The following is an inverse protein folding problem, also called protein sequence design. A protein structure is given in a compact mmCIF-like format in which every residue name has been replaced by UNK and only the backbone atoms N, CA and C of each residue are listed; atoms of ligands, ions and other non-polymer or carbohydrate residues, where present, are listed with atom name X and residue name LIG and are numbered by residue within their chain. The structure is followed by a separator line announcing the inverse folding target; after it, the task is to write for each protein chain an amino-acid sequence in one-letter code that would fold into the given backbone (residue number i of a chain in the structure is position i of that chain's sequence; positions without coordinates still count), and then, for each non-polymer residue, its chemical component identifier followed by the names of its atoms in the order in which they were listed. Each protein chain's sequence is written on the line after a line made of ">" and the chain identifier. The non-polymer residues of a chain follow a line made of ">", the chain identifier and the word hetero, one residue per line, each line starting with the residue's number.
data_IF_856213718899
#
_entry.id   IF_856213718899
#
_cell.length_a   1.000
_cell.length_b   1.000
_cell.length_c   1.000
_cell.angle_alpha   90.00
_cell.angle_beta   90.00
_cell.angle_gamma   90.00
#
_symmetry.space_group_name_H-M   'P 1'
#
loop_
_entity.id
_entity.type
_entity.pdbx_description
1 polymer ?
#
# COMPACT_ATOMS: atom_id res chain seq x y z
N UNK A 1 2.59 -14.55 -45.04
CA UNK A 1 2.79 -15.87 -43.43
C UNK A 1 1.84 -17.14 -44.23
N UNK A 2 2.42 -18.25 -44.05
CA UNK A 2 1.70 -19.39 -44.35
C UNK A 2 0.87 -19.69 -43.14
N UNK A 3 -0.06 -20.68 -43.32
CA UNK A 3 -0.60 -20.94 -42.35
C UNK A 3 -0.16 -22.00 -41.54
N UNK A 4 0.33 -23.00 -41.74
CA UNK A 4 1.61 -23.54 -41.19
C UNK A 4 2.26 -22.83 -39.91
N UNK A 5 3.14 -21.94 -40.37
CA UNK A 5 3.65 -20.46 -38.88
C UNK A 5 2.58 -20.40 -37.78
N UNK A 6 1.60 -20.32 -38.19
CA UNK A 6 0.39 -19.77 -37.66
C UNK A 6 0.14 -20.39 -36.60
N UNK A 7 -0.02 -21.95 -37.07
CA UNK A 7 -0.29 -23.34 -36.14
C UNK A 7 0.94 -23.74 -35.26
N UNK A 8 2.04 -23.53 -35.78
CA UNK A 8 3.16 -23.86 -34.70
C UNK A 8 3.37 -22.59 -33.81
N UNK A 9 3.25 -21.30 -33.94
CA UNK A 9 3.42 -19.97 -32.83
C UNK A 9 2.34 -20.63 -32.03
N UNK A 10 1.02 -20.69 -32.10
CA UNK A 10 -0.28 -21.18 -31.25
C UNK A 10 -0.12 -22.16 -30.64
N UNK A 11 0.83 -23.10 -31.33
CA UNK A 11 0.79 -24.64 -30.33
C UNK A 11 2.02 -24.04 -29.20
N UNK A 12 2.70 -23.11 -29.82
CA UNK A 12 3.74 -23.48 -28.62
C UNK A 12 3.68 -22.05 -27.47
N UNK A 13 2.97 -20.96 -28.14
CA UNK A 13 1.78 -20.06 -27.09
C UNK A 13 1.10 -20.67 -26.49
N UNK A 14 0.61 -21.58 -26.39
CA UNK A 14 -0.48 -23.10 -25.23
C UNK A 14 0.59 -23.71 -24.61
N UNK A 15 2.01 -24.33 -25.06
CA UNK A 15 2.78 -24.94 -23.83
C UNK A 15 3.24 -23.81 -23.17
N UNK A 16 3.34 -22.70 -23.72
CA UNK A 16 4.29 -21.75 -22.71
C UNK A 16 2.96 -21.28 -21.50
N UNK A 17 1.81 -20.73 -21.81
CA UNK A 17 0.52 -20.82 -20.91
C UNK A 17 0.23 -21.77 -19.83
N UNK A 18 0.79 -23.30 -20.34
CA UNK A 18 0.14 -24.52 -19.69
C UNK A 18 1.58 -24.31 -18.75
N UNK A 19 2.82 -24.12 -18.62
CA UNK A 19 3.80 -24.13 -17.82
C UNK A 19 4.29 -23.44 -16.96
N UNK A 20 3.24 -21.98 -17.21
CA UNK A 20 3.22 -20.56 -16.25
C UNK A 20 2.35 -20.87 -14.97
N UNK A 21 0.98 -21.53 -15.57
CA UNK A 21 -0.08 -21.68 -14.69
C UNK A 21 -0.09 -23.03 -13.36
N UNK A 22 1.12 -23.40 -13.24
CA UNK A 22 1.37 -24.70 -12.32
C UNK A 22 1.60 -24.53 -11.22
N UNK A 23 2.51 -23.06 -11.74
CA UNK A 23 3.18 -22.36 -10.06
C UNK A 23 2.62 -21.87 -8.56
N UNK A 24 0.90 -22.06 -9.11
CA UNK A 24 0.09 -20.81 -8.26
C UNK A 24 -1.23 -21.79 -7.83
N UNK A 25 -1.21 -22.57 -7.49
CA UNK A 25 -2.37 -23.20 -6.22
C UNK A 25 -2.15 -22.97 -4.65
N UNK A 26 -3.26 -22.38 -4.42
CA UNK A 26 -3.30 -22.25 -2.78
C UNK A 26 -2.84 -23.51 -2.30
N UNK A 27 -1.89 -23.45 -1.39
CA UNK A 27 -1.92 -24.24 -0.18
C UNK A 27 -2.81 -24.10 1.04
N UNK A 28 -3.50 -24.90 1.38
CA UNK A 28 -4.77 -25.07 2.12
C UNK A 28 -3.84 -25.56 3.43
N UNK A 29 -3.30 -24.58 4.76
CA UNK A 29 -2.42 -25.21 6.03
C UNK A 29 -3.20 -26.04 6.43
N UNK A 30 -2.65 -27.73 6.44
CA UNK A 30 -2.77 -28.62 7.62
C UNK A 30 -1.57 -28.10 8.27
N UNK A 31 -2.39 -27.75 9.49
CA UNK A 31 -1.60 -28.01 10.85
C UNK A 31 -1.12 -30.07 10.99
N UNK A 32 0.08 -30.24 10.79
CA UNK A 32 0.41 -31.36 11.49
C UNK A 32 1.20 -30.91 12.61
N UNK A 33 0.80 -31.45 13.94
CA UNK A 33 1.64 -31.39 14.92
C UNK A 33 2.60 -32.42 15.18
N UNK A 34 3.70 -32.60 14.80
CA UNK A 34 4.42 -33.92 14.97
C UNK A 34 4.62 -34.39 16.40
N UNK A 35 3.71 -35.73 16.22
CA UNK A 35 4.10 -36.58 17.56
C UNK A 35 5.14 -37.16 17.84
N UNK A 36 6.60 -36.51 18.42
CA UNK A 36 7.29 -37.42 18.75
C UNK A 36 7.04 -38.11 19.77
N UNK A 37 7.12 -39.17 19.73
CA UNK A 37 7.10 -40.41 20.87
C UNK A 37 8.71 -41.14 20.65
N UNK A 38 8.85 -40.71 21.80
CA UNK A 38 10.14 -42.16 22.36
C UNK A 38 10.48 -42.14 23.49
N UNK A 39 10.24 -43.12 23.59
CA UNK A 39 9.71 -43.71 25.17
C UNK A 39 11.69 -44.16 25.52
N UNK A 40 12.07 -43.64 26.84
CA UNK A 40 13.47 -44.62 27.60
C UNK A 40 13.11 -44.57 29.24
N UNK A 41 13.42 -45.28 29.91
CA UNK A 41 13.05 -45.80 31.31
C UNK A 41 12.78 -45.08 32.08
N UNK A 42 11.96 -45.23 33.26
CA UNK A 42 11.95 -44.26 34.39
C UNK A 42 13.05 -45.37 35.46
N UNK A 43 14.11 -44.27 35.72
CA UNK A 43 15.33 -44.66 36.56
C UNK A 43 14.87 -43.91 38.19
N UNK A 44 14.76 -44.75 39.72
CA UNK A 44 14.37 -44.24 40.69
C UNK A 44 14.76 -42.61 41.31
N UNK A 45 14.01 -41.96 42.14
CA UNK A 45 14.84 -40.83 43.12
C UNK A 45 15.36 -41.78 44.18
N UNK A 46 16.30 -41.25 44.17
CA UNK A 46 16.95 -40.98 45.99
C UNK A 46 16.17 -40.09 47.14
N UNK A 47 15.60 -40.81 47.80
CA UNK A 47 14.59 -40.41 48.99
C UNK A 47 15.88 -39.88 49.60
N UNK A 48 15.48 -37.92 49.87
CA UNK A 48 15.90 -37.15 50.93
C UNK A 48 15.33 -37.13 52.33
N UNK A 49 16.12 -37.27 53.49
CA UNK A 49 16.09 -37.27 54.69
C UNK A 49 15.83 -36.43 54.74
N UNK A 50 14.36 -35.66 55.48
CA UNK A 50 14.27 -35.03 56.30
C UNK A 50 15.18 -34.88 57.60
N UNK A 51 15.91 -33.61 57.49
CA UNK A 51 16.71 -33.18 59.07
C UNK A 51 15.88 -31.64 58.93
N UNK A 52 15.18 -31.31 60.08
CA UNK A 52 14.57 -30.32 60.87
C UNK A 52 15.76 -29.71 61.09
N UNK A 53 15.76 -27.96 60.98
CA UNK A 53 16.78 -27.32 61.51
C UNK A 53 16.08 -25.38 62.01
N UNK A 54 15.14 -25.68 63.01
CA UNK A 54 14.77 -24.36 63.78
C UNK A 54 14.94 -23.21 62.97
N UNK A 55 13.79 -22.55 63.43
CA UNK A 55 13.65 -20.98 63.52
C UNK A 55 14.07 -20.34 62.59
N UNK A 56 13.24 -19.54 61.91
CA UNK A 56 12.72 -18.04 60.79
C UNK A 56 12.80 -17.24 62.11
N UNK A 57 14.06 -16.20 61.52
CA UNK A 57 14.03 -14.77 62.32
C UNK A 57 13.33 -14.05 60.64
N UNK A 58 12.46 -12.90 60.94
CA UNK A 58 11.85 -12.20 60.09
C UNK A 58 12.99 -11.22 59.07
N UNK A 59 13.32 -11.54 57.98
CA UNK A 59 14.28 -10.77 56.77
C UNK A 59 13.56 -9.45 56.69
N UNK A 60 14.28 -8.65 56.42
CA UNK A 60 13.52 -7.15 55.90
C UNK A 60 12.83 -7.36 54.65
N UNK A 61 12.17 -6.60 54.41
CA UNK A 61 11.29 -6.81 53.11
C UNK A 61 12.14 -6.41 51.96
N UNK A 62 11.69 -6.76 50.93
CA UNK A 62 12.90 -6.72 49.39
C UNK A 62 12.42 -5.67 48.70
N UNK A 63 13.44 -5.26 48.35
CA UNK A 63 14.04 -3.67 47.70
C UNK A 63 13.19 -3.96 46.47
N UNK A 64 12.73 -3.21 45.95
CA UNK A 64 12.01 -2.86 44.78
C UNK A 64 13.15 -3.34 43.42
N UNK A 65 12.36 -4.21 42.70
CA UNK A 65 13.05 -5.08 41.37
C UNK A 65 13.75 -4.03 40.82
N UNK A 66 14.63 -3.82 40.71
CA UNK A 66 15.98 -2.96 39.64
C UNK A 66 15.63 -3.14 38.79
N UNK A 67 14.70 -3.08 37.69
CA UNK A 67 14.40 -2.94 36.01
C UNK A 67 15.54 -2.98 35.37
N UNK A 68 16.82 -4.38 35.39
CA UNK A 68 18.00 -4.79 35.04
C UNK A 68 17.05 -4.48 33.18
N UNK A 69 17.98 -3.26 32.59
CA UNK A 69 17.55 -3.41 31.29
C UNK A 69 18.72 -4.53 30.68
N UNK A 70 17.69 -5.09 30.41
CA UNK A 70 18.44 -6.43 29.39
C UNK A 70 19.00 -5.97 28.35
N UNK A 71 20.01 -5.87 28.23
CA UNK A 71 20.58 -4.75 27.01
C UNK A 71 20.74 -6.30 25.89
N UNK A 72 19.84 -6.55 25.34
CA UNK A 72 19.28 -7.74 24.38
C UNK A 72 21.08 -7.24 23.10
N UNK A 73 21.88 -8.75 23.43
CA UNK A 73 23.07 -8.60 22.67
C UNK A 73 22.74 -9.07 21.03
N UNK A 74 21.49 -9.73 20.47
CA UNK A 74 21.56 -9.21 19.25
C UNK A 74 20.79 -8.02 18.65
N UNK A 75 20.34 -7.01 19.17
CA UNK A 75 19.74 -5.86 18.58
C UNK A 75 20.19 -5.23 17.59
N UNK A 76 19.57 -4.30 16.91
CA UNK A 76 20.12 -3.16 15.83
C UNK A 76 21.36 -2.97 16.08
N UNK A 77 21.53 -2.99 17.23
CA UNK A 77 23.00 -2.02 17.68
C UNK A 77 24.31 -2.92 17.30
N UNK A 78 24.08 -4.32 17.44
CA UNK A 78 24.71 -5.32 16.90
C UNK A 78 25.14 -5.70 15.96
N UNK A 79 23.61 -5.90 14.78
CA UNK A 79 23.93 -5.66 13.31
C UNK A 79 24.55 -4.35 13.06
N UNK A 80 24.12 -3.72 12.90
CA UNK A 80 25.49 -2.13 12.88
C UNK A 80 26.74 -2.44 13.08
N UNK A 81 27.23 -3.02 14.42
CA UNK A 81 28.29 -3.05 14.51
C UNK A 81 29.20 -4.27 14.15
N UNK A 82 28.45 -5.41 14.10
CA UNK A 82 28.79 -6.45 13.60
C UNK A 82 28.59 -6.83 12.47
N UNK A 83 27.72 -6.12 11.24
CA UNK A 83 27.47 -6.25 10.40
C UNK A 83 27.96 -6.08 8.91
N UNK A 84 28.20 -7.03 7.87
CA UNK A 84 29.08 -6.93 7.29
C UNK A 84 28.13 -6.08 6.20
N UNK A 85 29.33 -5.62 5.16
CA UNK A 85 28.37 -4.37 3.97
C UNK A 85 27.25 -4.37 3.51
N UNK A 86 27.27 -5.75 3.18
CA UNK A 86 25.77 -5.94 2.37
C UNK A 86 24.74 -5.84 3.41
N UNK A 87 24.93 -6.59 4.62
CA UNK A 87 23.67 -6.38 5.62
C UNK A 87 22.87 -5.11 5.97
N UNK A 88 24.39 -4.04 5.86
CA UNK A 88 24.01 -2.96 5.94
C UNK A 88 23.16 -1.94 4.88
N UNK A 89 23.82 -2.31 3.56
CA UNK A 89 22.77 -2.13 2.47
C UNK A 89 21.62 -1.95 2.56
N UNK A 90 21.23 -3.61 2.84
CA UNK A 90 19.89 -4.05 2.34
C UNK A 90 19.02 -3.54 3.45
N UNK A 91 19.45 -2.97 4.72
CA UNK A 91 18.98 -2.70 5.91
C UNK A 91 18.52 -1.06 5.62
N UNK A 92 19.49 -0.23 4.74
CA UNK A 92 19.21 0.69 4.11
C UNK A 92 18.15 1.12 3.60
N UNK A 93 18.47 0.30 2.37
CA UNK A 93 17.43 0.11 1.59
C UNK A 93 16.10 -0.36 2.18
N UNK A 94 15.89 -1.12 2.96
CA UNK A 94 14.37 -1.18 3.72
C UNK A 94 13.91 -0.35 4.04
N UNK A 95 15.06 0.73 5.16
CA UNK A 95 14.53 1.84 5.59
C UNK A 95 14.11 3.07 4.88
N UNK A 96 14.58 2.80 3.54
CA UNK A 96 14.00 4.26 2.32
C UNK A 96 13.05 3.77 2.19
N UNK A 97 12.51 2.32 1.92
CA UNK A 97 11.72 1.66 1.05
C UNK A 97 10.38 1.92 2.22
N UNK A 98 10.11 1.95 2.98
CA UNK A 98 9.28 2.49 4.07
C UNK A 98 9.44 3.60 4.08
N UNK A 99 10.09 4.46 4.27
CA UNK A 99 9.97 5.74 4.52
C UNK A 99 9.48 6.70 3.36
N UNK A 100 9.21 6.10 2.05
CA UNK A 100 8.54 6.47 0.66
C UNK A 100 7.15 5.72 0.81
N UNK A 101 7.04 4.55 1.86
CA UNK A 101 6.14 4.32 1.51
C UNK A 101 4.86 5.16 2.32
N UNK A 102 5.26 5.15 3.63
CA UNK A 102 4.72 5.93 4.76
C UNK A 102 4.78 7.47 3.91
N UNK A 103 5.27 8.28 3.03
CA UNK A 103 5.53 9.53 2.83
C UNK A 103 3.95 9.17 1.69
N UNK A 104 4.20 8.69 0.96
CA UNK A 104 3.13 8.31 -0.45
C UNK A 104 1.66 8.24 0.46
N UNK A 105 1.89 7.49 1.10
CA UNK A 105 -0.08 6.82 2.12
C UNK A 105 -0.45 7.99 2.69
N UNK A 106 0.44 9.41 3.28
CA UNK A 106 0.10 10.12 3.76
C UNK A 106 0.07 11.10 3.08
N UNK A 107 0.61 11.76 2.02
CA UNK A 107 0.36 12.74 1.19
C UNK A 107 -0.75 12.56 0.38
N UNK A 108 -1.03 11.19 -0.30
CA UNK A 108 -2.31 10.56 -1.31
C UNK A 108 -3.62 10.66 0.29
N UNK A 109 -3.38 9.96 1.48
CA UNK A 109 -4.77 10.12 1.87
C UNK A 109 -5.41 11.24 2.31
N UNK A 110 -4.24 12.55 2.30
CA UNK A 110 -4.90 13.94 2.33
C UNK A 110 -5.23 14.46 1.54
N UNK A 111 -4.88 14.57 -0.22
CA UNK A 111 -4.75 14.97 -1.11
C UNK A 111 -6.36 14.48 -1.63
N UNK A 112 -6.74 12.79 -1.32
CA UNK A 112 -7.96 12.22 -1.34
C UNK A 112 -8.80 12.91 -0.73
N UNK A 113 -8.55 12.81 0.68
CA UNK A 113 -9.51 13.24 1.55
C UNK A 113 -10.01 14.68 1.44
N UNK A 114 -9.21 15.66 0.75
CA UNK A 114 -9.28 17.03 0.18
C UNK A 114 -10.37 17.13 -1.00
N UNK A 115 -9.86 15.85 -2.02
CA UNK A 115 -10.93 16.08 -3.09
C UNK A 115 -12.07 15.29 -3.00
N UNK A 116 -12.50 14.50 -2.26
CA UNK A 116 -13.55 13.84 -1.56
C UNK A 116 -14.26 15.29 -1.13
N UNK A 117 -14.24 15.94 -0.04
CA UNK A 117 -15.02 17.17 0.19
C UNK A 117 -14.93 18.24 -0.64
N UNK A 118 -13.76 18.23 -1.17
CA UNK A 118 -14.53 19.40 -3.09
C UNK A 118 -15.36 18.70 -3.54
N UNK A 119 -15.37 17.72 -4.09
CA UNK A 119 -16.66 17.15 -4.50
C UNK A 119 -18.35 17.58 -4.47
N UNK A 120 -17.85 17.31 -2.91
CA UNK A 120 -19.53 18.06 -2.10
C UNK A 120 -20.24 19.28 -2.82
N UNK A 121 -18.61 20.42 -2.87
CA UNK A 121 -18.84 21.40 -2.37
C UNK A 121 -19.06 21.80 -4.19
N UNK A 122 -18.54 21.06 -5.29
CA UNK A 122 -18.37 21.16 -6.73
C UNK A 122 -19.67 21.43 -7.69
N UNK A 123 -20.91 20.18 -6.86
CA UNK A 123 -21.63 19.64 -6.98
C UNK A 123 -22.71 21.41 -6.41
N UNK A 124 -22.66 21.36 -5.16
CA UNK A 124 -23.67 22.66 -4.82
C UNK A 124 -23.20 24.45 -5.69
N UNK A 125 -21.81 24.39 -5.88
CA UNK A 125 -21.61 25.63 -6.18
C UNK A 125 -21.65 25.49 -7.94
N UNK A 126 -21.03 24.48 -8.83
CA UNK A 126 -21.49 24.53 -10.27
C UNK A 126 -22.77 24.79 -10.41
N UNK A 127 -24.00 23.93 -9.79
CA UNK A 127 -25.51 23.97 -10.09
C UNK A 127 -26.25 24.86 -9.52
N UNK A 128 -25.44 25.69 -8.46
CA UNK A 128 -26.52 26.98 -8.12
C UNK A 128 -26.07 28.26 -8.66
N UNK A 129 -24.94 27.90 -9.91
CA UNK A 129 -24.44 29.49 -10.51
C UNK A 129 -25.33 29.48 -11.53
N UNK A 130 -25.31 30.78 -11.63
CA UNK A 130 -26.21 31.63 -12.65
C UNK A 130 -25.60 31.01 -14.50
N UNK A 131 -24.47 30.66 -14.33
CA UNK A 131 -23.56 30.00 -16.05
C UNK A 131 -22.64 29.23 -15.22
N UNK A 132 -22.18 28.11 -16.42
CA UNK A 132 -21.23 26.72 -16.08
C UNK A 132 -19.97 27.52 -15.78
N UNK A 133 -20.02 28.60 -16.79
CA UNK A 133 -18.73 29.34 -16.74
C UNK A 133 -18.22 29.98 -15.28
N UNK A 134 -19.33 31.01 -14.72
CA UNK A 134 -18.93 31.37 -13.46
C UNK A 134 -18.80 30.09 -12.51
N UNK A 135 -19.66 29.57 -12.45
CA UNK A 135 -19.53 27.96 -11.55
C UNK A 135 -18.21 27.41 -11.30
N UNK A 136 -17.41 27.09 -12.65
CA UNK A 136 -16.38 26.82 -12.89
C UNK A 136 -14.94 27.58 -12.31
N UNK A 137 -15.54 28.82 -12.23
CA UNK A 137 -14.62 29.45 -11.65
C UNK A 137 -14.72 29.86 -10.02
N UNK A 138 -15.82 29.89 -9.44
CA UNK A 138 -15.65 29.14 -7.88
C UNK A 138 -15.31 28.19 -7.37
N UNK A 139 -14.70 26.88 -8.30
CA UNK A 139 -14.50 25.70 -8.07
C UNK A 139 -12.64 25.82 -7.51
N UNK A 140 -12.07 25.23 -6.93
CA UNK A 140 -10.82 25.32 -6.21
C UNK A 140 -9.85 25.29 -7.56
N UNK A 141 -9.16 26.01 -8.07
CA UNK A 141 -7.81 25.72 -8.80
C UNK A 141 -7.37 24.52 -8.80
N UNK A 142 -6.77 24.05 -7.93
CA UNK A 142 -6.25 22.66 -7.79
C UNK A 142 -7.19 21.55 -7.70
N UNK A 143 -8.60 21.56 -7.81
CA UNK A 143 -9.58 20.78 -7.85
C UNK A 143 -9.67 19.73 -9.06
N UNK A 144 -9.56 18.49 -9.00
CA UNK A 144 -10.25 17.85 -10.39
C UNK A 144 -11.12 17.87 -11.24
N UNK A 145 -12.41 18.82 -10.78
CA UNK A 145 -13.58 18.80 -11.01
C UNK A 145 -13.52 20.32 -11.73
N UNK A 146 -12.47 20.94 -11.38
CA UNK A 146 -12.54 22.47 -12.01
C UNK A 146 -11.68 22.16 -13.52
N UNK A 147 -10.64 21.50 -13.21
CA UNK A 147 -10.08 21.10 -14.67
C UNK A 147 -10.73 20.60 -15.91
N UNK A 148 -11.89 19.51 -14.88
CA UNK A 148 -12.75 18.73 -16.17
C UNK A 148 -14.26 19.76 -16.62
N UNK A 149 -14.19 20.65 -15.62
CA UNK A 149 -15.00 21.71 -16.13
C UNK A 149 -14.73 22.77 -17.05
N UNK A 150 -13.28 22.95 -16.74
CA UNK A 150 -12.91 23.93 -17.70
C UNK A 150 -12.58 23.29 -19.45
N UNK A 151 -12.04 22.07 -19.27
CA UNK A 151 -12.10 21.60 -20.45
C UNK A 151 -13.30 21.34 -21.32
N UNK A 152 -14.19 21.07 -20.76
CA UNK A 152 -16.21 20.36 -21.00
C UNK A 152 -16.17 22.04 -21.73
N UNK A 153 -15.92 23.08 -20.76
CA UNK A 153 -16.41 24.10 -21.02
C UNK A 153 -15.93 24.95 -22.75
N UNK A 154 -14.29 24.66 -22.91
CA UNK A 154 -13.55 25.03 -23.73
C UNK A 154 -13.50 24.21 -24.89
N UNK A 155 -13.86 22.93 -24.97
CA UNK A 155 -14.45 22.06 -25.76
C UNK A 155 -15.92 22.06 -26.70
N UNK A 156 -16.87 22.89 -25.31
CA UNK A 156 -18.37 23.42 -26.08
C UNK A 156 -18.02 24.49 -27.00
N UNK A 157 -17.32 25.55 -26.76
CA UNK A 157 -17.01 26.82 -27.10
C UNK A 157 -16.07 26.63 -28.73
N UNK A 158 -14.58 26.35 -28.46
CA UNK A 158 -13.89 25.91 -29.66
C UNK A 158 -14.62 24.82 -30.66
N UNK A 159 -15.20 24.38 -30.51
CA UNK A 159 -15.85 22.89 -31.45
C UNK A 159 -15.91 23.72 -32.89
N UNK A 160 -15.71 25.15 -33.44
CA UNK A 160 -15.54 25.92 -34.78
C UNK A 160 -14.19 25.89 -35.34
N UNK A 161 -13.26 25.13 -34.98
CA UNK A 161 -12.06 25.37 -35.29
C UNK A 161 -12.26 24.25 -37.01
N UNK A 162 -11.20 24.84 -37.64
CA UNK A 162 -11.36 23.69 -39.05
C UNK A 162 -10.98 22.14 -39.21
N UNK A 163 -10.19 21.83 -38.05
CA UNK A 163 -9.43 20.60 -38.24
C UNK A 163 -10.78 19.53 -37.17
N UNK A 164 -11.92 19.94 -36.89
CA UNK A 164 -12.93 19.61 -35.87
C UNK A 164 -14.49 19.55 -36.37
N UNK A 165 -14.63 20.19 -37.94
CA UNK A 165 -15.73 20.50 -38.55
C UNK A 165 -16.15 19.47 -38.69
N UNK A 166 -15.66 17.84 -38.89
CA UNK A 166 -15.99 16.81 -39.29
C UNK A 166 -16.51 15.68 -38.26
N UNK A 167 -16.32 16.47 -37.09
CA UNK A 167 -16.50 15.68 -36.43
C UNK A 167 -18.21 16.38 -35.32
N UNK A 168 -18.91 15.53 -34.91
CA UNK A 168 -20.52 15.57 -34.24
C UNK A 168 -19.92 16.56 -32.61
N UNK A 169 -20.38 17.40 -32.40
CA UNK A 169 -19.85 18.66 -31.22
C UNK A 169 -19.93 17.77 -29.98
N UNK A 170 -21.24 17.08 -30.05
CA UNK A 170 -21.72 15.56 -29.14
C UNK A 170 -20.21 15.31 -28.66
N UNK A 171 -20.00 14.23 -29.98
CA UNK A 171 -18.73 13.68 -29.65
C UNK A 171 -17.65 14.22 -29.07
N UNK A 172 -17.17 15.42 -29.61
CA UNK A 172 -15.99 16.01 -29.44
C UNK A 172 -16.15 16.63 -27.75
N UNK A 173 -17.02 16.99 -27.51
CA UNK A 173 -17.56 17.27 -25.96
C UNK A 173 -17.20 15.80 -24.88
N UNK A 174 -17.94 15.02 -25.62
CA UNK A 174 -17.83 13.60 -24.74
C UNK A 174 -16.25 13.04 -24.52
N UNK A 175 -15.65 13.42 -25.70
CA UNK A 175 -14.05 12.45 -26.10
C UNK A 175 -13.13 13.76 -25.43
N UNK A 176 -13.45 14.69 -24.98
CA UNK A 176 -12.50 15.87 -24.49
C UNK A 176 -12.60 16.05 -23.06
N UNK A 177 -14.20 15.24 -22.51
CA UNK A 177 -14.75 15.14 -21.23
C UNK A 177 -13.87 13.57 -20.66
N UNK A 178 -14.20 12.27 -21.12
CA UNK A 178 -13.38 11.41 -21.02
C UNK A 178 -11.96 11.33 -21.30
N UNK A 179 -11.00 12.20 -22.12
CA UNK A 179 -9.89 12.77 -21.79
C UNK A 179 -9.30 13.52 -20.59
N UNK A 180 -10.41 14.16 -20.14
CA UNK A 180 -9.83 14.95 -18.82
C UNK A 180 -9.89 13.94 -17.71
N UNK A 181 -11.18 13.27 -17.45
CA UNK A 181 -11.34 11.89 -16.86
C UNK A 181 -9.85 11.17 -16.20
N UNK A 182 -9.45 10.71 -17.91
CA UNK A 182 -8.47 9.92 -18.03
C UNK A 182 -7.28 10.32 -17.11
N UNK A 183 -7.04 11.90 -17.48
CA UNK A 183 -5.94 12.24 -16.77
C UNK A 183 -5.82 12.67 -15.43
N UNK A 184 -7.07 12.92 -14.69
CA UNK A 184 -7.47 12.82 -13.53
C UNK A 184 -7.05 11.66 -12.91
N UNK A 185 -7.84 10.64 -13.30
CA UNK A 185 -7.28 9.09 -13.14
C UNK A 185 -5.40 8.78 -12.89
N UNK A 186 -5.16 9.31 -13.95
CA UNK A 186 -3.83 9.07 -13.81
C UNK A 186 -2.91 9.15 -12.29
N UNK A 187 -3.07 10.90 -12.80
CA UNK A 187 -2.96 11.64 -11.32
C UNK A 187 -3.15 10.94 -10.42
N UNK A 188 -4.47 10.11 -9.85
CA UNK A 188 -4.89 9.72 -8.99
C UNK A 188 -3.92 8.25 -8.59
N UNK A 189 -3.60 7.59 -9.32
CA UNK A 189 -2.67 6.66 -9.63
C UNK A 189 -0.86 6.61 -9.27
N UNK A 190 -0.58 8.03 -9.76
CA UNK A 190 0.85 8.23 -9.03
C UNK A 190 1.31 7.83 -7.61
N UNK A 191 2.40 7.25 -7.70
CA UNK A 191 2.83 6.63 -6.15
C UNK A 191 2.50 5.61 -5.83
N UNK A 192 1.03 4.90 -6.54
CA UNK A 192 0.52 3.23 -6.08
C UNK A 192 1.18 2.74 -6.78
N UNK A 193 2.21 2.52 -7.58
CA UNK A 193 2.80 1.72 -8.29
C UNK A 193 4.51 1.44 -7.48
N UNK A 194 4.55 2.35 -6.35
CA UNK A 194 5.73 2.25 -5.86
C UNK A 194 5.53 1.55 -4.78
N UNK A 195 4.11 1.52 -4.03
CA UNK A 195 3.12 1.24 -2.30
C UNK A 195 3.35 -0.03 -2.96
N UNK A 196 3.25 -0.93 -4.18
CA UNK A 196 2.84 -1.95 -4.81
C UNK A 196 4.16 -3.08 -4.92
N UNK A 197 5.05 -2.20 -5.29
CA UNK A 197 6.54 -2.40 -5.72
C UNK A 197 7.12 -3.12 -4.37
N UNK A 198 7.18 -1.90 -3.42
CA UNK A 198 7.51 -2.34 -2.10
C UNK A 198 6.83 -2.74 -1.32
N UNK A 199 5.41 -3.53 -1.34
CA UNK A 199 4.82 -4.34 -0.88
C UNK A 199 5.25 -5.72 -1.18
N UNK A 200 5.45 -5.55 -2.62
CA UNK A 200 5.71 -7.06 -3.46
C UNK A 200 7.08 -7.63 -3.19
N UNK A 201 8.41 -6.54 -3.14
CA UNK A 201 10.08 -6.92 -3.13
C UNK A 201 10.37 -6.88 -2.16
N UNK A 202 9.78 -6.08 -0.38
CA UNK A 202 10.39 -6.29 0.82
C UNK A 202 10.39 -6.77 1.43
N UNK A 203 9.70 -8.18 1.37
CA UNK A 203 9.88 -9.10 2.32
C UNK A 203 11.01 -10.35 1.30
N UNK A 204 11.09 -10.53 -0.14
CA UNK A 204 12.41 -10.68 -0.40
C UNK A 204 13.84 -10.36 -0.32
N UNK A 205 13.51 -8.92 -0.17
CA UNK A 205 15.05 -8.01 -0.06
C UNK A 205 15.24 -8.30 1.69
N UNK A 206 14.06 -8.33 2.64
CA UNK A 206 14.46 -8.81 3.77
C UNK A 206 15.16 -10.80 3.82
N UNK A 207 14.58 -11.32 3.27
CA UNK A 207 15.05 -12.68 3.13
C UNK A 207 16.59 -12.63 2.28
N UNK A 208 16.68 -11.80 1.52
CA UNK A 208 18.11 -12.00 1.04
C UNK A 208 18.80 -11.38 1.91
N UNK A 209 18.49 -10.74 2.65
CA UNK A 209 19.72 -10.36 4.22
C UNK A 209 20.03 -11.72 4.80
N UNK A 210 18.55 -12.13 5.32
CA UNK A 210 18.70 -13.88 6.23
C UNK A 210 19.74 -14.44 5.43
N UNK A 211 19.84 -14.91 4.52
CA UNK A 211 20.44 -15.91 3.65
C UNK A 211 22.04 -15.62 3.56
N UNK A 212 22.23 -14.09 3.15
CA UNK A 212 23.30 -13.33 3.43
C UNK A 212 24.26 -13.43 4.68
N UNK A 213 23.48 -13.44 5.94
CA UNK A 213 23.57 -13.46 7.18
C UNK A 213 24.20 -14.78 7.59
N UNK A 214 23.34 -15.51 7.25
CA UNK A 214 23.76 -16.90 7.57
C UNK A 214 24.67 -17.58 6.85
N UNK A 215 25.13 -17.57 5.52
CA UNK A 215 25.44 -17.65 4.69
C UNK A 215 27.62 -16.64 4.90
N UNK A 216 27.26 -15.59 5.46
CA UNK A 216 28.65 -15.45 6.10
C UNK A 216 28.57 -15.93 7.52
N UNK A 217 28.10 -16.04 8.49
CA UNK A 217 28.01 -16.97 9.58
C UNK A 217 28.67 -18.08 9.38
N UNK A 218 28.43 -19.12 8.63
CA UNK A 218 28.77 -19.79 8.54
C UNK A 218 29.69 -20.74 7.96
N UNK A 219 29.76 -19.57 6.83
CA UNK A 219 31.57 -19.50 6.34
C UNK A 219 32.94 -19.31 7.36
N UNK A 220 32.40 -18.38 8.06
CA UNK A 220 33.28 -17.92 9.92
C UNK A 220 33.37 -18.88 10.42
N UNK A 221 32.60 -20.12 10.68
CA UNK A 221 32.51 -20.97 11.63
C UNK A 221 33.43 -21.97 10.69
N UNK A 222 33.62 -22.20 9.38
CA UNK A 222 34.17 -23.02 8.42
C UNK A 222 35.60 -22.90 8.45
N UNK A 223 35.77 -21.69 8.64
CA UNK A 223 37.43 -20.72 8.44
C UNK A 223 37.90 -21.05 10.08
N UNK A 224 37.24 -21.35 10.85
CA UNK A 224 37.34 -21.11 12.46
C UNK A 224 37.88 -22.43 12.75
N UNK A 225 37.13 -23.78 11.97
CA UNK A 225 37.18 -25.29 12.61
C UNK A 225 36.86 -25.59 13.97
N UNK A 226 35.85 -24.62 14.59
CA UNK A 226 35.61 -25.22 15.82
C UNK A 226 33.95 -24.42 15.36
N UNK A 227 32.80 -25.51 15.56
CA UNK A 227 31.57 -25.20 15.62
C UNK A 227 31.30 -25.28 17.12
N UNK A 228 30.58 -24.06 17.82
CA UNK A 228 30.11 -23.64 19.10
C UNK A 228 28.46 -23.21 18.74
N UNK A 229 28.05 -23.55 19.53
CA UNK A 229 26.58 -22.86 19.74
C UNK A 229 26.43 -21.03 19.51
N UNK A 230 27.48 -20.83 20.96
CA UNK A 230 27.61 -19.28 20.96
C UNK A 230 28.34 -18.75 20.07
N UNK A 231 29.04 -18.90 19.12
CA UNK A 231 29.26 -18.54 17.71
C UNK A 231 28.47 -18.39 16.48
N UNK A 232 27.60 -19.32 16.76
CA UNK A 232 26.17 -19.36 15.29
C UNK A 232 24.92 -18.73 15.82
N UNK A 233 24.57 -18.66 17.20
CA UNK A 233 23.37 -18.47 17.66
C UNK A 233 23.31 -16.80 17.38
N UNK A 234 24.70 -15.92 18.14
CA UNK A 234 24.35 -14.26 17.32
C UNK A 234 24.48 -14.16 15.89
N UNK A 235 25.10 -14.45 15.01
CA UNK A 235 24.76 -14.13 13.74
C UNK A 235 23.56 -14.57 13.10
N UNK A 236 23.11 -15.76 13.23
CA UNK A 236 21.91 -15.86 13.06
C UNK A 236 20.47 -15.33 13.68
N UNK A 237 20.46 -15.00 14.68
CA UNK A 237 19.76 -14.33 15.18
C UNK A 237 19.72 -12.93 14.78
N UNK A 238 20.79 -12.35 14.25
CA UNK A 238 20.61 -10.47 13.34
C UNK A 238 20.07 -11.12 12.16
N UNK A 239 20.67 -12.33 11.38
CA UNK A 239 19.88 -12.50 10.05
C UNK A 239 18.39 -12.43 10.21
N UNK A 240 17.79 -13.17 11.54
CA UNK A 240 16.29 -13.24 11.33
C UNK A 240 15.68 -11.81 11.12
N UNK A 241 16.43 -10.99 12.27
CA UNK A 241 15.80 -9.51 12.28
C UNK A 241 15.58 -8.69 11.00
N UNK A 242 16.76 -9.13 9.60
CA UNK A 242 16.31 -8.55 8.33
C UNK A 242 14.87 -8.83 8.00
N UNK A 243 14.29 -10.33 8.11
CA UNK A 243 13.32 -10.80 7.51
C UNK A 243 11.94 -10.17 8.50
N UNK A 244 12.09 -9.95 9.70
CA UNK A 244 11.31 -9.86 10.55
C UNK A 244 11.02 -7.82 10.02
N UNK A 245 12.09 -7.14 9.88
CA UNK A 245 11.75 -5.56 9.08
C UNK A 245 11.38 -5.98 7.58
N UNK A 246 11.61 -6.63 6.55
CA UNK A 246 11.43 -6.54 5.64
C UNK A 246 9.95 -7.29 5.25
N UNK A 247 8.84 -7.49 6.41
CA UNK A 247 7.92 -7.79 6.81
C UNK A 247 7.62 -6.52 7.56
N UNK A 248 7.67 -6.13 8.28
CA UNK A 248 7.31 -5.06 8.59
C UNK A 248 7.12 -3.40 7.74
N UNK A 249 8.03 -3.46 6.45
CA UNK A 249 8.19 -2.90 5.74
C UNK A 249 6.78 -3.45 4.72
N UNK A 250 6.95 -3.97 4.36
CA UNK A 250 6.11 -4.95 3.39
C UNK A 250 4.17 -4.77 4.01
N UNK A 251 4.03 -4.85 5.25
CA UNK A 251 2.35 -5.18 5.62
C UNK A 251 2.26 -3.90 5.59
N UNK A 252 2.29 -2.91 5.95
CA UNK A 252 1.82 -1.52 5.79
C UNK A 252 1.56 -0.91 4.42
N UNK A 253 2.96 -1.01 3.11
CA UNK A 253 3.05 -0.47 2.06
C UNK A 253 1.62 -1.74 0.96
N UNK A 254 1.61 -2.81 1.41
CA UNK A 254 0.30 -3.87 1.09
C UNK A 254 -1.08 -3.44 1.56
N UNK A 255 -0.84 -2.52 2.67
CA UNK A 255 -2.53 -2.07 3.01
C UNK A 255 -2.76 -0.72 2.43
N UNK A 256 -1.95 0.15 2.48
CA UNK A 256 -1.73 1.59 2.07
C UNK A 256 -2.16 1.31 0.71
N UNK A 257 -1.36 0.46 -0.33
CA UNK A 257 -1.76 0.34 -1.75
C UNK A 257 -3.37 0.00 -1.83
N UNK A 258 -3.44 -1.10 -1.38
CA UNK A 258 -5.13 -1.44 -1.26
C UNK A 258 -6.22 -0.45 -0.60
N UNK A 259 -6.47 0.13 0.37
CA UNK A 259 -6.59 0.98 0.58
C UNK A 259 -7.40 2.38 -0.07
N UNK A 260 -5.59 2.77 -0.76
CA UNK A 260 -5.84 3.80 -1.53
C UNK A 260 -6.59 3.52 -2.65
N UNK A 261 -6.68 2.64 -3.39
CA UNK A 261 -7.24 2.02 -4.41
C UNK A 261 -8.45 2.14 -4.66
N UNK A 262 -8.74 1.41 -3.55
CA UNK A 262 -9.81 1.51 -3.03
C UNK A 262 -10.77 2.71 -2.90
N UNK A 263 -10.27 4.13 -2.72
CA UNK A 263 -11.07 4.85 -2.08
C UNK A 263 -10.58 5.73 -3.48
N UNK A 264 -9.62 5.49 -4.37
CA UNK A 264 -9.72 5.97 -5.44
C UNK A 264 -10.75 5.74 -6.24
N UNK A 265 -10.91 4.25 -6.68
CA UNK A 265 -12.64 3.85 -7.09
C UNK A 265 -13.83 5.06 -6.45
N UNK A 266 -13.73 5.13 -5.20
CA UNK A 266 -14.72 5.76 -5.17
C UNK A 266 -15.09 7.52 -5.12
N UNK A 267 -13.31 7.80 -5.40
CA UNK A 267 -13.52 9.40 -5.94
C UNK A 267 -13.64 9.30 -7.20
N UNK A 268 -13.13 8.28 -7.83
CA UNK A 268 -13.56 8.37 -10.06
C UNK A 268 -14.87 8.27 -10.17
N UNK A 269 -15.34 7.68 -8.99
CA UNK A 269 -16.98 7.23 -9.64
C UNK A 269 -17.99 8.57 -9.31
N UNK A 270 -17.30 9.60 -8.86
CA UNK A 270 -18.13 10.84 -8.59
C UNK A 270 -17.30 12.11 -9.44
N UNK A 271 -16.14 11.67 -9.83
CA UNK A 271 -15.45 12.35 -11.00
C UNK A 271 -16.12 12.38 -12.35
N UNK A 272 -16.91 10.74 -12.61
CA UNK A 272 -17.15 10.45 -14.08
C UNK A 272 -18.82 10.81 -13.94
N UNK A 273 -19.56 10.99 -12.54
CA UNK A 273 -20.79 10.94 -12.84
C UNK A 273 -20.93 12.76 -13.20
N UNK A 274 -20.18 13.21 -12.49
CA UNK A 274 -19.75 15.10 -12.84
C UNK A 274 -19.36 15.62 -14.10
N UNK A 275 -18.21 14.43 -14.58
CA UNK A 275 -18.21 14.84 -16.43
C UNK A 275 -19.47 14.22 -17.23
N UNK A 276 -20.72 13.35 -16.49
CA UNK A 276 -21.46 13.00 -17.59
C UNK A 276 -22.73 13.84 -17.51
N UNK A 277 -22.85 14.68 -16.04
CA UNK A 277 -23.60 15.76 -16.34
C UNK A 277 -23.35 16.95 -16.67
N UNK A 278 -22.22 17.48 -17.09
CA UNK A 278 -21.38 18.58 -17.67
C UNK A 278 -21.78 18.14 -18.94
N UNK A 279 -21.58 17.28 -19.46
CA UNK A 279 -21.88 16.62 -21.25
C UNK A 279 -23.07 16.88 -21.60
N UNK A 280 -23.87 16.48 -20.26
CA UNK A 280 -25.65 16.60 -20.59
C UNK A 280 -25.97 17.68 -20.21
N UNK A 281 -25.43 19.08 -19.54
CA UNK A 281 -25.61 20.49 -19.77
C UNK A 281 -25.27 21.15 -21.13
N UNK A 282 -24.31 21.00 -21.39
CA UNK A 282 -23.64 21.59 -22.64
C UNK A 282 -24.40 20.84 -24.01
N UNK A 283 -24.60 19.73 -23.57
CA UNK A 283 -25.67 19.79 -24.54
C UNK A 283 -27.33 19.83 -25.15
N UNK A 284 -27.77 20.23 -23.49
CA UNK A 284 -29.11 20.67 -23.79
C UNK A 284 -29.32 22.33 -23.77
N UNK A 285 -28.41 23.23 -23.79
CA UNK A 285 -28.03 24.41 -24.20
C UNK A 285 -28.88 24.95 -24.05
N UNK A 286 -28.29 26.02 -22.60
CA UNK A 286 -29.37 27.50 -22.15
C UNK A 286 -30.78 27.70 -22.07
N UNK A 287 -31.33 26.39 -21.94
CA UNK A 287 -33.11 25.92 -21.41
C UNK A 287 -32.63 24.99 -19.93
N UNK A 288 -32.38 26.00 -19.22
CA UNK A 288 -32.91 26.01 -17.90
C UNK A 288 -33.60 26.60 -17.42
N UNK A 289 -35.33 26.07 -16.93
CA UNK A 289 -36.11 26.67 -16.52
C UNK A 289 -35.49 26.84 -15.34
N UNK A 290 -35.32 28.56 -15.10
CA UNK A 290 -34.32 28.66 -13.13
C UNK A 290 -35.66 27.98 -12.24
N UNK A 291 -34.88 26.87 -11.44
CA UNK A 291 -35.67 26.69 -10.40
C UNK A 291 -35.73 27.39 -9.36
N UNK A 292 -37.01 27.82 -9.11
CA UNK A 292 -37.51 29.22 -7.89
C UNK A 292 -36.47 28.74 -6.71
N UNK A 293 -35.96 29.81 -6.58
CA UNK A 293 -35.34 29.62 -4.85
C UNK A 293 -36.87 29.70 -3.82
N UNK A 294 -37.09 28.62 -3.42
CA UNK A 294 -38.06 28.95 -2.19
C UNK A 294 -37.34 30.12 -1.03
N UNK A 295 -37.69 31.31 -0.91
CA UNK A 295 -37.83 32.39 -0.72
C UNK A 295 -38.60 31.82 0.68
N UNK A 296 -37.71 31.23 1.52
CA UNK A 296 -38.09 30.92 3.14
C UNK A 296 -38.62 32.65 3.79
N UNK A 297 -39.82 32.63 3.61
CA UNK A 297 -40.50 33.46 4.12
C UNK A 297 -41.07 33.67 5.76
N UNK A 298 -39.72 34.47 6.29
CA UNK A 298 -39.90 34.55 7.32
C UNK A 298 -40.98 35.61 7.73
N UNK A 299 -42.06 34.36 8.04
CA UNK A 299 -43.08 34.99 9.01
C UNK A 299 -42.83 35.29 10.38
N UNK A 300 -42.34 36.79 10.54
CA UNK A 300 -42.57 37.73 11.95
C UNK A 300 -43.80 37.40 12.25
N UNK A 301 -44.10 37.19 13.47
CA UNK A 301 -45.29 36.76 14.12
C UNK A 301 -45.40 38.29 15.06
N UNK A 302 -46.57 39.09 15.12
CA UNK A 302 -46.70 40.37 16.28
C UNK A 302 -46.46 39.65 17.81
#
# INVERSE_FOLDING_TARGET
>A
MNKRSVANLATSLLIAAAAVNTLVAPQLAHAQASVAASAAPAVAAPQMNASATAADEPAPPPAPAATQSVENPYGLGALWKNGDFVARFVLLLLVIMSMGSWYIMVTKFFEQFRTNRRAKHADEQLWSAPSLTEGAQQLDESSPFRFIAETAIEAGQHHDEALLEAVDRNTWIDVSVERAITNVSNRMQDGLAFLATVGSTAPFIGLFGTVWGIYHALTAIGIAGQASIDKVAGPVGEALIMTAIGLGVAVPAVLGYNFLVRRNKSVMERVRAFGAQLHAVLLAGSKRPARPVAVRSAATAP
#
